data_IF_787199155525
#
_entry.id   IF_787199155525
#
_cell.length_a   1.000
_cell.length_b   1.000
_cell.length_c   1.000
_cell.angle_alpha   90.00
_cell.angle_beta   90.00
_cell.angle_gamma   90.00
#
_symmetry.space_group_name_H-M   'P 1'
#
loop_
_entity.id
_entity.type
_entity.pdbx_description
1 polymer ?
#
# COMPACT_ATOMS: atom_id res chain seq x y z
N UNK A 1 7.17 -36.17 8.58
CA UNK A 1 7.90 -35.62 9.59
C UNK A 1 9.53 -35.88 9.50
N UNK A 2 9.68 -36.97 9.39
CA UNK A 2 11.51 -37.43 9.57
C UNK A 2 11.91 -36.90 8.92
N UNK A 3 11.83 -37.03 7.68
CA UNK A 3 12.70 -36.84 6.20
C UNK A 3 12.61 -35.06 6.12
N UNK A 4 11.35 -34.10 6.25
CA UNK A 4 11.71 -32.95 6.01
C UNK A 4 12.46 -32.12 7.06
N UNK A 5 12.73 -32.39 8.17
CA UNK A 5 13.60 -32.02 9.35
C UNK A 5 15.26 -32.12 8.42
N UNK A 6 15.60 -33.79 8.18
CA UNK A 6 16.30 -33.78 7.94
C UNK A 6 17.06 -33.29 6.62
N UNK A 7 16.01 -33.05 5.32
CA UNK A 7 16.13 -32.47 4.17
C UNK A 7 16.58 -31.13 4.96
N UNK A 8 15.98 -30.37 5.85
CA UNK A 8 16.38 -28.71 6.07
C UNK A 8 17.76 -28.78 6.56
N UNK A 9 18.61 -29.36 7.10
CA UNK A 9 19.83 -29.49 7.92
C UNK A 9 20.90 -29.63 6.75
N UNK A 10 20.47 -29.90 4.96
CA UNK A 10 21.36 -30.20 4.37
C UNK A 10 21.45 -29.04 3.38
N UNK A 11 20.45 -28.20 3.42
CA UNK A 11 20.69 -26.61 2.31
C UNK A 11 20.52 -25.43 3.55
N UNK A 12 20.27 -25.70 4.59
CA UNK A 12 21.07 -24.25 5.78
C UNK A 12 21.98 -24.34 6.13
N UNK A 13 22.54 -23.16 5.69
CA UNK A 13 23.86 -22.69 6.47
C UNK A 13 24.00 -22.03 7.15
N UNK A 14 24.40 -22.71 8.71
CA UNK A 14 24.24 -21.66 9.83
C UNK A 14 25.28 -20.77 9.35
N UNK A 15 25.01 -19.46 9.00
CA UNK A 15 25.60 -18.14 8.89
C UNK A 15 26.17 -18.14 10.62
N UNK A 16 27.18 -18.63 10.92
CA UNK A 16 27.45 -18.24 12.46
C UNK A 16 28.57 -18.92 13.03
N UNK A 17 29.78 -19.04 12.50
CA UNK A 17 30.85 -18.68 13.76
C UNK A 17 32.15 -18.37 12.72
N UNK A 18 32.46 -16.74 12.93
CA UNK A 18 34.03 -16.58 13.00
C UNK A 18 34.82 -17.34 14.34
N UNK A 19 36.07 -18.19 14.04
CA UNK A 19 36.98 -18.07 15.21
C UNK A 19 37.78 -16.91 14.90
N UNK A 20 37.73 -15.78 15.88
CA UNK A 20 38.60 -15.39 16.47
C UNK A 20 40.32 -14.80 15.48
N UNK A 21 40.25 -13.70 15.63
CA UNK A 21 41.75 -12.44 15.48
C UNK A 21 42.84 -14.01 16.44
N UNK A 22 43.93 -14.76 15.96
CA UNK A 22 45.22 -14.43 16.65
C UNK A 22 45.93 -13.80 16.08
N UNK A 23 46.87 -12.83 16.53
CA UNK A 23 47.74 -12.45 16.26
C UNK A 23 49.34 -12.81 16.36
N UNK A 24 50.11 -12.71 15.33
CA UNK A 24 51.63 -12.57 15.56
C UNK A 24 52.08 -12.41 13.83
N UNK A 25 53.77 -12.17 13.47
CA UNK A 25 53.44 -10.98 12.69
C UNK A 25 54.69 -11.39 11.20
N UNK A 26 55.31 -10.62 11.13
CA UNK A 26 54.81 -10.01 9.48
C UNK A 26 56.29 -10.38 8.76
N UNK A 27 56.02 -10.94 7.15
CA UNK A 27 56.29 -10.30 6.01
C UNK A 27 57.46 -11.22 5.63
N UNK A 28 57.42 -12.10 4.60
CA UNK A 28 58.34 -11.99 3.16
C UNK A 28 57.71 -12.45 2.03
N UNK A 29 57.61 -12.03 1.18
CA UNK A 29 57.09 -12.22 -0.20
C UNK A 29 57.81 -13.10 -1.47
N UNK A 30 56.99 -14.17 -1.62
CA UNK A 30 57.19 -14.62 -2.94
C UNK A 30 56.60 -14.85 -3.86
N UNK A 31 56.68 -14.53 -4.96
CA UNK A 31 55.66 -14.09 -5.89
C UNK A 31 55.56 -15.81 -6.83
N UNK A 32 53.99 -15.66 -6.93
CA UNK A 32 53.46 -16.84 -7.94
C UNK A 32 52.19 -16.41 -8.66
N UNK A 33 52.04 -16.90 -10.31
CA UNK A 33 51.24 -16.64 -11.00
C UNK A 33 50.09 -17.15 -10.88
N UNK A 34 49.05 -16.27 -11.97
CA UNK A 34 47.15 -16.60 -11.64
C UNK A 34 47.02 -18.12 -12.24
N UNK A 35 46.41 -19.34 -10.94
CA UNK A 35 46.07 -20.47 -11.68
C UNK A 35 44.82 -19.97 -12.06
N UNK A 36 44.20 -20.98 -12.34
CA UNK A 36 42.46 -20.66 -13.51
C UNK A 36 41.35 -20.41 -12.55
N UNK A 37 40.57 -19.55 -12.65
CA UNK A 37 38.85 -19.26 -12.36
C UNK A 37 38.08 -20.28 -11.92
N UNK A 38 37.98 -20.75 -10.65
CA UNK A 38 37.15 -21.92 -9.95
C UNK A 38 35.30 -20.22 -10.38
N UNK A 39 34.36 -21.86 -10.68
CA UNK A 39 32.99 -21.10 -10.83
C UNK A 39 32.69 -19.84 -10.29
N UNK A 40 32.42 -18.99 -11.24
CA UNK A 40 31.62 -17.90 -10.69
C UNK A 40 29.54 -18.34 -10.11
N UNK A 41 29.49 -18.22 -9.31
CA UNK A 41 28.51 -18.43 -8.46
C UNK A 41 27.65 -17.01 -9.10
N UNK A 42 26.55 -17.36 -9.39
CA UNK A 42 25.68 -16.37 -10.38
C UNK A 42 25.88 -15.25 -9.29
N UNK A 43 26.06 -14.00 -9.23
CA UNK A 43 25.76 -12.76 -8.47
C UNK A 43 24.58 -12.69 -8.05
N UNK A 44 24.32 -12.62 -7.09
CA UNK A 44 22.58 -12.93 -6.12
C UNK A 44 22.11 -11.08 -6.89
N UNK A 45 21.26 -11.64 -7.26
CA UNK A 45 20.12 -10.30 -8.12
C UNK A 45 19.21 -9.94 -6.63
N UNK A 46 19.75 -9.16 -5.52
CA UNK A 46 19.32 -8.19 -4.34
C UNK A 46 18.71 -8.81 -3.51
N UNK A 47 18.61 -10.16 -3.48
CA UNK A 47 17.60 -10.75 -2.92
C UNK A 47 18.37 -11.70 -1.63
N UNK A 48 17.90 -11.59 -0.81
CA UNK A 48 18.10 -12.57 0.43
C UNK A 48 17.57 -13.90 0.84
N UNK A 49 18.39 -14.81 0.64
CA UNK A 49 17.58 -16.51 0.84
C UNK A 49 17.18 -16.22 2.26
N UNK A 50 15.91 -16.10 2.55
CA UNK A 50 14.61 -16.04 3.58
C UNK A 50 14.11 -18.23 4.09
N UNK A 51 14.39 -18.33 5.40
CA UNK A 51 14.24 -19.33 5.85
C UNK A 51 12.45 -19.59 5.21
N UNK A 52 11.44 -18.40 5.34
CA UNK A 52 10.49 -19.15 4.54
C UNK A 52 10.63 -19.43 3.20
N UNK A 53 10.59 -18.89 2.40
CA UNK A 53 11.37 -19.44 0.99
C UNK A 53 11.96 -21.24 1.13
N UNK A 54 12.94 -20.91 1.52
CA UNK A 54 13.96 -22.27 1.77
C UNK A 54 12.89 -23.36 1.97
N UNK A 55 11.80 -22.79 2.77
CA UNK A 55 11.01 -24.32 3.92
C UNK A 55 10.19 -24.49 2.62
N UNK A 56 9.59 -23.43 1.77
CA UNK A 56 8.53 -23.65 0.84
C UNK A 56 9.06 -24.80 0.22
N UNK A 57 10.55 -24.12 -1.07
CA UNK A 57 11.27 -24.99 -1.95
C UNK A 57 11.39 -26.65 -1.37
N UNK A 58 12.12 -26.44 -0.61
CA UNK A 58 12.31 -27.85 0.56
C UNK A 58 11.09 -28.75 0.39
N UNK A 59 10.08 -27.91 0.62
CA UNK A 59 8.75 -29.51 1.28
C UNK A 59 8.31 -29.72 -0.18
N UNK A 60 8.55 -28.68 -0.99
CA UNK A 60 8.13 -29.37 -2.50
C UNK A 60 9.09 -30.46 -3.15
N UNK A 61 10.31 -30.31 -2.71
CA UNK A 61 11.40 -31.43 -2.52
C UNK A 61 11.45 -32.82 -1.96
N UNK A 62 10.55 -32.72 -0.76
CA UNK A 62 10.39 -33.62 -0.20
C UNK A 62 9.02 -34.41 -0.25
N UNK A 63 8.13 -33.49 -0.72
CA UNK A 63 6.69 -33.97 -1.18
C UNK A 63 7.21 -34.87 -2.70
N UNK A 64 8.13 -34.69 -3.32
CA UNK A 64 8.75 -35.44 -4.85
C UNK A 64 9.19 -35.66 -4.37
N UNK A 65 9.69 -36.87 -3.50
CA UNK A 65 11.08 -37.72 -2.80
C UNK A 65 11.30 -38.90 -3.57
N UNK A 66 11.78 -39.10 -4.42
CA UNK A 66 11.91 -40.54 -5.28
C UNK A 66 12.49 -41.73 -4.04
N UNK A 67 12.34 -43.02 -4.29
CA UNK A 67 12.23 -44.13 -3.89
C UNK A 67 13.61 -44.83 -4.01
N UNK A 68 13.95 -45.31 -2.94
CA UNK A 68 15.73 -45.66 -3.23
C UNK A 68 16.46 -44.80 -2.69
N UNK A 69 17.98 -45.01 -2.88
CA UNK A 69 19.19 -43.91 -2.59
C UNK A 69 19.21 -43.29 -3.74
N UNK A 70 19.39 -41.91 -3.88
CA UNK A 70 19.06 -40.87 -4.33
C UNK A 70 19.93 -39.34 -4.76
N UNK A 71 19.60 -38.37 -4.62
CA UNK A 71 20.60 -36.90 -4.84
C UNK A 71 20.41 -36.61 -3.08
N UNK A 72 19.28 -36.60 -2.17
CA UNK A 72 18.81 -36.35 -1.20
C UNK A 72 19.78 -37.20 -0.35
N UNK A 73 19.77 -38.44 -0.15
CA UNK A 73 20.69 -39.10 0.53
C UNK A 73 22.08 -39.47 0.12
N UNK A 74 22.47 -39.23 -1.10
CA UNK A 74 23.63 -38.66 -1.06
C UNK A 74 24.24 -37.34 -0.46
N UNK A 75 23.44 -36.00 -0.93
CA UNK A 75 23.63 -34.62 -0.35
C UNK A 75 23.76 -34.81 1.32
N UNK A 76 23.15 -36.28 1.97
CA UNK A 76 23.07 -36.16 3.49
C UNK A 76 24.29 -37.09 3.68
N UNK A 77 24.86 -38.12 2.88
CA UNK A 77 25.83 -38.70 2.99
C UNK A 77 26.83 -38.24 3.29
N UNK A 78 27.59 -36.66 2.04
CA UNK A 78 28.43 -35.45 1.67
C UNK A 78 28.34 -34.65 2.80
N UNK A 79 27.00 -34.23 3.30
CA UNK A 79 27.25 -33.47 4.31
C UNK A 79 27.86 -34.13 6.26
N UNK A 80 27.68 -35.68 6.17
CA UNK A 80 27.84 -35.67 7.67
C UNK A 80 29.50 -36.12 7.42
N UNK A 81 29.96 -36.44 5.48
CA UNK A 81 31.25 -36.42 5.83
C UNK A 81 32.26 -35.03 5.80
N UNK A 82 31.58 -33.93 5.72
CA UNK A 82 32.07 -32.25 5.73
C UNK A 82 32.64 -32.50 7.28
N UNK A 83 32.46 -33.42 7.70
CA UNK A 83 33.22 -33.28 9.33
C UNK A 83 34.27 -33.74 9.93
N UNK A 84 35.00 -34.29 8.40
CA UNK A 84 36.24 -35.25 9.04
C UNK A 84 37.24 -34.42 7.58
N UNK A 85 38.31 -33.73 8.39
CA UNK A 85 39.60 -33.59 7.51
C UNK A 85 39.97 -34.16 5.69
N UNK A 86 39.27 -34.11 4.94
CA UNK A 86 39.39 -34.72 3.21
C UNK A 86 39.13 -33.75 2.23
N UNK A 87 40.08 -33.52 1.60
CA UNK A 87 39.40 -32.93 0.41
C UNK A 87 38.23 -33.14 -0.34
N UNK A 88 37.68 -32.19 -1.45
CA UNK A 88 36.20 -32.29 -2.31
C UNK A 88 36.04 -33.93 -3.05
N UNK A 89 37.33 -33.80 -3.77
CA UNK A 89 37.16 -35.00 -4.10
C UNK A 89 37.08 -36.63 -3.41
N UNK A 90 37.72 -36.29 -2.81
CA UNK A 90 37.72 -37.66 -1.60
C UNK A 90 36.30 -37.95 -1.12
N UNK A 91 36.32 -36.84 -0.84
CA UNK A 91 34.70 -36.59 -0.21
C UNK A 91 33.50 -37.25 -0.81
N UNK A 92 33.30 -36.97 -1.84
CA UNK A 92 32.62 -37.08 -2.98
C UNK A 92 33.09 -39.01 -3.44
N UNK A 93 33.81 -39.01 -3.65
CA UNK A 93 34.26 -40.86 -4.36
C UNK A 93 34.09 -41.34 -2.31
N UNK A 94 34.18 -40.39 -1.70
CA UNK A 94 34.02 -41.59 -0.37
C UNK A 94 31.97 -41.80 0.28
N UNK A 95 31.98 -40.95 -0.36
CA UNK A 95 30.19 -40.95 -0.43
C UNK A 95 29.20 -41.81 -1.18
N UNK A 96 29.84 -41.84 -2.34
CA UNK A 96 29.58 -42.63 -3.27
C UNK A 96 30.09 -44.01 -2.72
N UNK A 97 31.01 -44.59 -3.05
CA UNK A 97 31.36 -45.53 -2.25
C UNK A 97 30.46 -46.13 -1.08
N UNK A 98 29.91 -46.06 -0.60
CA UNK A 98 28.99 -46.11 0.71
C UNK A 98 27.15 -46.21 -0.03
N UNK A 99 27.20 -45.07 -1.10
CA UNK A 99 25.97 -45.46 -1.49
C UNK A 99 25.79 -46.62 -2.52
N UNK A 100 27.12 -46.82 -3.35
CA UNK A 100 27.08 -47.82 -4.09
C UNK A 100 27.31 -49.41 -3.74
N UNK A 101 27.58 -49.37 -2.01
CA UNK A 101 26.95 -50.86 -1.31
C UNK A 101 25.38 -50.66 -0.70
N UNK A 102 24.32 -49.71 -1.02
CA UNK A 102 23.32 -49.75 -1.32
C UNK A 102 22.38 -49.34 -2.63
N UNK A 103 22.85 -49.93 -3.14
CA UNK A 103 22.49 -50.00 -4.87
C UNK A 103 22.91 -48.50 -5.93
N UNK A 104 23.19 -47.74 -5.15
CA UNK A 104 23.27 -46.15 -5.80
C UNK A 104 23.90 -46.18 -7.67
N UNK A 105 23.74 -45.69 -8.41
CA UNK A 105 24.58 -45.49 -9.37
C UNK A 105 24.60 -44.18 -9.78
N UNK A 106 26.36 -43.78 -10.65
CA UNK A 106 26.40 -42.05 -10.51
C UNK A 106 25.17 -41.64 -11.70
N UNK A 107 24.84 -42.17 -12.70
CA UNK A 107 23.69 -41.72 -13.62
C UNK A 107 22.41 -41.43 -12.93
N UNK A 108 22.10 -42.66 -12.02
CA UNK A 108 20.77 -42.53 -10.96
C UNK A 108 20.79 -41.00 -10.37
N UNK A 109 21.90 -41.21 -9.88
CA UNK A 109 22.06 -39.41 -8.59
C UNK A 109 21.90 -38.37 -9.48
N UNK A 110 22.69 -38.45 -10.71
CA UNK A 110 22.38 -37.11 -11.37
C UNK A 110 20.87 -37.15 -12.05
N UNK A 111 20.44 -38.72 -12.46
CA UNK A 111 19.35 -38.02 -13.08
C UNK A 111 17.98 -37.37 -11.81
N UNK A 112 18.24 -38.01 -10.39
CA UNK A 112 17.54 -38.05 -9.35
C UNK A 112 17.72 -36.67 -9.05
N UNK A 113 18.91 -35.69 -9.22
CA UNK A 113 19.11 -34.35 -8.85
C UNK A 113 18.54 -33.36 -9.58
N UNK A 114 18.35 -33.42 -11.45
CA UNK A 114 17.89 -33.58 -12.05
C UNK A 114 16.56 -33.12 -12.14
N UNK A 115 15.63 -34.00 -11.25
CA UNK A 115 14.34 -33.97 -11.27
C UNK A 115 14.08 -33.17 -9.94
N UNK A 116 14.65 -33.49 -8.90
CA UNK A 116 14.48 -31.97 -7.66
C UNK A 116 15.17 -30.65 -8.23
N UNK A 117 15.78 -30.33 -9.51
CA UNK A 117 15.91 -29.32 -10.33
C UNK A 117 14.64 -28.76 -10.67
N UNK A 118 13.96 -29.58 -11.76
CA UNK A 118 12.78 -29.52 -12.18
C UNK A 118 11.56 -29.73 -11.50
N UNK A 119 11.73 -29.94 -10.27
CA UNK A 119 10.51 -29.85 -9.00
C UNK A 119 10.66 -28.13 -8.34
N UNK A 120 12.05 -27.88 -8.21
CA UNK A 120 12.07 -26.36 -8.50
C UNK A 120 11.64 -25.51 -9.30
N UNK A 121 12.02 -25.56 -10.42
CA UNK A 121 11.66 -24.92 -11.71
C UNK A 121 9.87 -24.72 -11.41
N UNK A 122 9.54 -25.77 -11.42
CA UNK A 122 7.73 -25.85 -11.46
C UNK A 122 7.23 -24.77 -10.30
N UNK A 123 8.09 -25.26 -9.00
CA UNK A 123 7.20 -24.23 -8.09
C UNK A 123 8.15 -22.74 -8.35
N UNK A 124 8.87 -22.27 -8.32
CA UNK A 124 8.96 -20.97 -9.14
C UNK A 124 7.77 -20.73 -10.19
N UNK A 125 7.89 -21.17 -11.45
CA UNK A 125 6.80 -20.86 -12.08
C UNK A 125 5.15 -20.81 -11.34
N UNK A 126 5.19 -21.52 -10.63
CA UNK A 126 3.85 -21.48 -9.80
C UNK A 126 3.87 -20.58 -8.94
N UNK A 127 5.34 -19.72 -8.18
CA UNK A 127 5.21 -18.67 -7.48
C UNK A 127 4.95 -17.06 -8.31
N UNK A 128 5.72 -17.22 -9.50
CA UNK A 128 5.47 -16.35 -10.35
C UNK A 128 4.02 -15.98 -11.28
N UNK A 129 3.80 -16.84 -11.47
CA UNK A 129 2.07 -17.08 -11.42
C UNK A 129 1.32 -16.31 -10.57
N UNK A 130 1.19 -16.94 -9.42
CA UNK A 130 0.60 -16.39 -7.88
C UNK A 130 0.88 -15.28 -7.66
N UNK A 131 2.22 -14.75 -7.81
CA UNK A 131 2.73 -13.48 -7.94
C UNK A 131 2.06 -12.26 -9.00
N UNK A 132 2.09 -12.64 -10.01
CA UNK A 132 1.57 -11.89 -11.09
C UNK A 132 0.09 -11.63 -11.12
N UNK A 133 -0.53 -12.80 -10.45
CA UNK A 133 -2.00 -12.49 -10.24
C UNK A 133 -2.36 -11.61 -9.36
N UNK A 134 -1.51 -11.83 -8.02
CA UNK A 134 -2.24 -11.15 -6.71
C UNK A 134 -1.29 -9.58 -6.89
N UNK A 135 -0.80 -9.31 -8.09
CA UNK A 135 -0.20 -7.96 -8.47
C UNK A 135 -1.47 -7.85 -9.30
N UNK A 136 -1.86 -8.52 -10.35
CA UNK A 136 -2.74 -8.20 -11.00
C UNK A 136 -4.36 -7.36 -9.90
N UNK A 137 -4.42 -8.40 -8.89
CA UNK A 137 -6.01 -8.43 -8.11
C UNK A 137 -5.64 -6.89 -7.49
N UNK A 138 -4.62 -6.71 -7.01
CA UNK A 138 -4.29 -5.48 -6.54
C UNK A 138 -4.06 -4.40 -6.88
N UNK A 139 -3.59 -3.96 -7.68
CA UNK A 139 -3.59 -2.81 -8.82
C UNK A 139 -4.81 -2.91 -9.37
N UNK A 140 -5.79 -3.45 -10.21
CA UNK A 140 -7.10 -3.52 -11.10
C UNK A 140 -8.02 -3.15 -9.98
N UNK A 141 -7.88 -3.39 -8.33
CA UNK A 141 -9.39 -3.01 -7.34
C UNK A 141 -8.60 -1.50 -7.21
N UNK A 142 -7.56 -1.38 -7.00
CA UNK A 142 -7.06 0.25 -6.91
C UNK A 142 -7.66 0.72 -7.67
N UNK A 143 -7.22 0.55 -8.98
CA UNK A 143 -7.45 1.14 -10.26
C UNK A 143 -8.96 1.79 -10.07
N UNK A 144 -9.89 0.40 -10.06
CA UNK A 144 -11.39 0.75 -9.90
C UNK A 144 -11.46 1.69 -8.96
N UNK A 145 -11.02 1.53 -7.56
CA UNK A 145 -11.70 1.96 -6.73
C UNK A 145 -11.33 3.81 -6.94
N UNK A 146 -10.34 3.91 -7.32
CA UNK A 146 -9.64 5.62 -7.88
C UNK A 146 -10.76 5.92 -9.01
N UNK A 147 -10.84 5.05 -9.86
CA UNK A 147 -11.92 5.37 -11.25
C UNK A 147 -13.34 6.32 -10.71
N UNK A 148 -13.77 5.10 -9.39
CA UNK A 148 -15.13 5.88 -8.66
C UNK A 148 -15.02 6.92 -7.89
N UNK A 149 -14.03 6.81 -7.32
CA UNK A 149 -13.69 8.10 -6.61
C UNK A 149 -13.72 9.28 -7.70
N UNK A 150 -13.18 9.24 -8.25
CA UNK A 150 -12.77 10.39 -9.61
C UNK A 150 -14.27 11.01 -9.85
N UNK A 151 -15.36 9.84 -10.02
CA UNK A 151 -17.03 10.10 -10.39
C UNK A 151 -17.41 10.50 -9.21
N UNK A 152 -17.04 10.62 -8.01
CA UNK A 152 -17.98 10.55 -6.81
C UNK A 152 -17.68 12.16 -6.95
N UNK A 153 -15.88 12.80 -7.09
CA UNK A 153 -15.42 14.10 -7.03
C UNK A 153 -16.36 14.90 -7.74
N UNK A 154 -15.91 14.00 -8.99
CA UNK A 154 -17.04 15.33 -10.12
C UNK A 154 -18.22 15.51 -9.89
N UNK A 155 -19.00 14.64 -9.70
CA UNK A 155 -20.60 14.48 -9.28
C UNK A 155 -20.72 15.52 -8.21
N UNK A 156 -20.17 15.48 -6.87
CA UNK A 156 -19.67 16.08 -5.83
C UNK A 156 -19.53 18.04 -5.71
N UNK A 157 -18.60 18.19 -6.87
CA UNK A 157 -17.79 19.26 -7.23
C UNK A 157 -19.23 20.08 -8.14
N UNK A 158 -20.27 19.12 -9.24
CA UNK A 158 -21.08 19.81 -9.67
C UNK A 158 -22.32 20.04 -9.18
N UNK A 159 -21.92 19.65 -8.01
CA UNK A 159 -23.62 19.89 -6.60
C UNK A 159 -23.03 20.89 -5.99
N UNK A 160 -21.79 21.20 -5.31
CA UNK A 160 -21.06 22.41 -5.17
C UNK A 160 -21.78 23.73 -5.40
N UNK A 161 -20.53 23.56 -6.93
CA UNK A 161 -21.05 24.65 -7.58
C UNK A 161 -22.99 25.07 -8.16
N UNK A 162 -23.92 24.00 -8.35
CA UNK A 162 -24.94 24.45 -8.02
C UNK A 162 -25.72 25.06 -6.96
N UNK A 163 -25.12 24.12 -5.59
CA UNK A 163 -25.81 24.93 -4.19
C UNK A 163 -25.07 26.47 -3.73
N UNK A 164 -23.84 26.34 -4.57
CA UNK A 164 -22.87 27.78 -4.43
C UNK A 164 -23.84 29.11 -5.35
N UNK A 165 -24.61 28.97 -6.35
CA UNK A 165 -25.19 29.52 -7.39
C UNK A 165 -27.05 29.33 -6.69
N UNK A 166 -27.14 28.50 -6.08
CA UNK A 166 -28.46 29.23 -5.43
C UNK A 166 -28.55 30.31 -4.44
N UNK A 167 -27.22 29.49 -3.30
CA UNK A 167 -26.99 30.57 -2.44
C UNK A 167 -26.83 32.12 -2.92
N UNK A 168 -26.18 32.50 -3.83
CA UNK A 168 -25.91 33.82 -4.55
C UNK A 168 -27.21 34.13 -5.25
N UNK A 169 -28.07 33.55 -5.49
CA UNK A 169 -29.77 33.77 -5.73
C UNK A 169 -30.30 34.15 -4.68
N UNK A 170 -30.29 33.35 -3.87
CA UNK A 170 -30.88 33.32 -2.37
C UNK A 170 -30.47 34.88 -1.84
N UNK A 171 -29.57 35.19 -1.78
CA UNK A 171 -28.81 36.19 -1.27
C UNK A 171 -29.32 37.66 -1.63
N UNK A 172 -29.16 37.56 -3.10
CA UNK A 172 -29.39 38.72 -3.93
C UNK A 172 -31.08 38.83 -3.52
N UNK A 173 -31.99 38.35 -3.63
CA UNK A 173 -33.36 37.87 -3.34
C UNK A 173 -33.78 38.75 -1.76
N UNK A 174 -32.87 38.21 -0.69
CA UNK A 174 -32.64 38.98 0.39
C UNK A 174 -32.63 40.20 0.42
N UNK A 175 -31.82 40.27 -0.33
CA UNK A 175 -31.11 42.45 -0.52
C UNK A 175 -32.05 42.77 -0.80
N UNK A 176 -33.06 42.49 -2.35
CA UNK A 176 -33.99 43.01 -2.52
C UNK A 176 -35.06 43.42 -1.81
N UNK A 177 -35.59 42.55 -1.35
CA UNK A 177 -36.65 42.00 -0.09
C UNK A 177 -36.24 43.07 0.82
N UNK A 178 -35.29 43.20 1.50
CA UNK A 178 -34.86 44.20 2.87
C UNK A 178 -35.07 45.92 1.83
N UNK A 179 -34.33 46.28 0.99
CA UNK A 179 -34.50 47.34 0.45
C UNK A 179 -36.19 47.30 0.07
N UNK A 180 -37.07 46.59 -0.18
CA UNK A 180 -38.51 46.74 -0.22
C UNK A 180 -39.35 47.13 0.70
N UNK A 181 -38.85 46.23 2.05
CA UNK A 181 -39.17 46.70 3.55
C UNK A 181 -38.69 47.89 3.64
N UNK A 182 -37.48 48.38 3.28
CA UNK A 182 -37.03 49.96 3.73
C UNK A 182 -38.08 50.61 2.65
N UNK A 183 -38.11 51.13 1.84
CA UNK A 183 -38.90 51.87 0.71
C UNK A 183 -40.17 51.64 1.63
N UNK A 184 -40.98 50.68 1.44
CA UNK A 184 -42.21 50.81 2.15
C UNK A 184 -42.75 51.40 3.70
N UNK A 185 -41.88 51.14 4.57
CA UNK A 185 -41.67 51.84 5.96
C UNK A 185 -41.84 53.16 5.29
N UNK A 186 -40.69 53.90 4.71
CA UNK A 186 -40.17 55.24 4.73
C UNK A 186 -41.64 56.11 4.05
N UNK A 187 -42.37 55.18 3.34
CA UNK A 187 -43.23 55.92 2.23
C UNK A 187 -44.37 55.53 3.33
N UNK A 188 -44.84 55.05 4.30
CA UNK A 188 -45.61 54.78 5.76
C UNK A 188 -45.25 55.89 6.68
N UNK A 189 -44.00 56.04 6.73
CA UNK A 189 -43.89 57.36 7.93
C UNK A 189 -44.32 58.24 7.18
N UNK A 190 -43.43 58.72 5.66
CA UNK A 190 -43.96 59.92 5.68
C UNK A 190 -45.64 60.37 4.86
N UNK A 191 -46.80 58.81 4.53
CA UNK A 191 -47.79 59.37 4.77
C UNK A 191 -48.55 59.64 5.78
N UNK A 192 -47.92 58.74 6.88
CA UNK A 192 -48.75 59.61 8.43
C UNK A 192 -48.27 60.61 8.91
N UNK A 193 -47.12 60.89 8.28
CA UNK A 193 -46.63 62.39 8.83
C UNK A 193 -47.48 63.82 8.29
N UNK A 194 -47.57 63.75 6.62
CA UNK A 194 -48.47 64.00 5.71
C UNK A 194 -50.19 64.16 6.48
N UNK A 195 -50.27 62.77 6.83
CA UNK A 195 -51.79 62.86 7.27
C UNK A 195 -51.93 63.60 8.52
N UNK A 196 -50.76 63.63 9.81
CA UNK A 196 -51.00 64.21 10.80
C UNK A 196 -50.68 65.88 10.63
N UNK A 197 -50.15 66.17 9.81
CA UNK A 197 -49.62 67.75 9.47
C UNK A 197 -51.06 68.53 9.02
N UNK A 198 -51.86 67.69 7.98
CA UNK A 198 -52.91 68.17 7.64
C UNK A 198 -53.99 68.17 8.46
N UNK A 199 -54.38 67.07 9.48
CA UNK A 199 -54.65 67.24 10.79
C UNK A 199 -55.12 68.14 11.71
N UNK A 200 -53.80 68.35 11.88
CA UNK A 200 -53.11 69.35 13.02
C UNK A 200 -53.73 71.10 12.23
N UNK A 201 -53.64 71.06 10.81
CA UNK A 201 -54.13 72.17 10.06
C UNK A 201 -55.35 72.47 10.57
N UNK A 202 -56.07 71.63 9.71
CA UNK A 202 -57.82 71.61 9.44
C UNK A 202 -58.33 72.36 10.86
N UNK A 203 -57.69 70.79 12.20
CA UNK A 203 -58.34 71.34 13.84
C UNK A 203 -58.06 72.66 14.18
N UNK A 204 -56.42 72.85 13.64
CA UNK A 204 -56.32 74.76 13.60
C UNK A 204 -57.22 75.66 13.81
N UNK A 205 -57.46 75.59 11.97
CA UNK A 205 -58.03 76.56 11.63
C UNK A 205 -59.63 76.66 11.52
N UNK A 206 -60.24 75.35 12.22
CA UNK A 206 -61.54 75.64 12.85
C UNK A 206 -61.52 75.74 13.98
N UNK A 207 -60.67 75.61 15.18
CA UNK A 207 -60.29 76.25 16.50
C UNK A 207 -60.01 77.68 16.15
N UNK A 208 -59.45 78.29 15.40
CA UNK A 208 -59.89 79.39 15.52
C UNK A 208 -60.73 80.51 14.97
N UNK A 209 -61.31 79.43 13.81
CA UNK A 209 -62.70 79.90 13.19
C UNK A 209 -63.60 80.09 14.68
N UNK A 210 -63.39 79.16 15.11
CA UNK A 210 -64.30 78.98 16.60
C UNK A 210 -64.27 80.27 17.45
N UNK A 211 -62.97 80.60 17.68
CA UNK A 211 -63.06 81.51 18.65
C UNK A 211 -63.04 82.74 18.11
N UNK A 212 -63.10 83.30 16.66
CA UNK A 212 -63.22 84.25 16.16
C UNK A 212 -64.74 84.46 15.74
N UNK A 213 -65.76 83.42 15.59
CA UNK A 213 -67.02 83.30 15.55
C UNK A 213 -68.04 83.53 17.04
N UNK A 214 -66.67 83.64 17.84
CA UNK A 214 -67.33 83.71 19.76
C UNK A 214 -67.27 85.07 19.85
N UNK A 215 -66.08 85.48 18.87
CA UNK A 215 -66.07 86.91 19.47
C UNK A 215 -66.23 87.98 18.37
N UNK A 216 -66.74 87.80 17.02
CA UNK A 216 -67.39 88.79 16.28
C UNK A 216 -69.25 88.30 16.23
N UNK A 217 -69.47 87.12 16.77
CA UNK A 217 -71.10 86.93 16.65
C UNK A 217 -71.99 86.62 17.63
N UNK A 218 -71.04 87.08 19.32
CA UNK A 218 -71.55 86.48 20.43
C UNK A 218 -72.24 87.99 20.96
N UNK A 219 -71.99 89.24 20.17
CA UNK A 219 -72.58 90.23 20.92
C UNK A 219 -73.70 91.21 19.71
N UNK A 220 -74.85 90.30 19.79
CA UNK A 220 -75.82 91.29 19.48
C UNK A 220 -76.89 90.62 20.22
N UNK A 221 -77.57 91.70 20.95
CA UNK A 221 -79.05 91.86 20.93
C UNK A 221 -80.22 91.86 20.57
#
# INVERSE_FOLDING_TARGET
MSMWKNIRSLFIIEEGTEPQEEKTPPKAPSRQEPAPAAGQEPESAGGKVTEQFTEVLLRAMSENNIEGFDYLEYKKSLSSLRKMPMDEPTRYQSAFAMAQTMGAQPQRLIQTAQHYVQVLEQEEQKFQAALANQKKLQVESKEQEIRKLDETVKSKAEKIRQLTQEIENHQKAQAGLQQEIGDAVEKLESTRRDFIASYQSLVGQIRKDMENMKQYLGNKE
#
